data_IF_604263838701
#
_entry.id   IF_604263838701
#
_cell.length_a   1.000
_cell.length_b   1.000
_cell.length_c   1.000
_cell.angle_alpha   90.00
_cell.angle_beta   90.00
_cell.angle_gamma   90.00
#
_symmetry.space_group_name_H-M   'P 1'
#
loop_
_entity.id
_entity.type
_entity.pdbx_description
1 polymer ?
#
# COMPACT_ATOMS: atom_id res chain seq x y z
N UNK A 1 8.18 35.59 52.84
CA UNK A 1 7.92 36.11 51.16
C UNK A 1 8.26 37.16 50.61
N UNK A 2 9.36 37.66 50.17
CA UNK A 2 9.68 39.24 49.74
C UNK A 2 8.99 39.31 48.37
N UNK A 3 9.25 40.24 47.92
CA UNK A 3 7.81 40.76 46.26
C UNK A 3 8.96 39.98 45.61
N UNK A 4 10.11 40.07 45.66
CA UNK A 4 11.01 40.09 44.35
C UNK A 4 10.78 38.51 44.07
N UNK A 5 10.61 37.35 45.27
CA UNK A 5 10.28 35.62 45.31
C UNK A 5 9.69 35.80 44.33
N UNK A 6 8.32 36.86 44.45
CA UNK A 6 7.01 36.45 43.53
C UNK A 6 7.32 36.61 42.31
N UNK A 7 7.72 37.79 41.72
CA UNK A 7 7.98 38.59 40.70
C UNK A 7 8.95 37.01 39.51
N UNK A 8 9.58 36.77 40.52
CA UNK A 8 10.99 35.90 39.87
C UNK A 8 10.07 34.62 39.85
N UNK A 9 8.64 34.07 40.34
CA UNK A 9 8.08 32.84 40.17
C UNK A 9 6.88 33.07 38.66
N UNK A 10 6.59 34.33 38.78
CA UNK A 10 5.77 34.54 37.48
C UNK A 10 7.01 35.01 36.07
N UNK A 11 7.36 35.43 36.41
CA UNK A 11 8.86 35.34 35.24
C UNK A 11 9.15 34.01 34.87
N UNK A 12 9.57 32.71 35.30
CA UNK A 12 10.08 31.59 35.26
C UNK A 12 8.41 31.21 34.53
N UNK A 13 7.35 31.14 35.26
CA UNK A 13 6.36 30.30 34.74
C UNK A 13 5.73 31.42 33.33
N UNK A 14 5.82 32.33 32.87
CA UNK A 14 5.62 33.14 31.60
C UNK A 14 7.05 32.50 30.50
N UNK A 15 7.78 32.38 31.17
CA UNK A 15 9.27 31.45 30.39
C UNK A 15 8.80 30.06 29.78
N UNK A 16 8.26 29.67 30.70
CA UNK A 16 7.66 27.83 30.75
C UNK A 16 6.64 27.86 29.28
N UNK A 17 6.11 28.54 29.27
CA UNK A 17 4.25 28.91 28.80
C UNK A 17 4.83 29.50 27.64
N UNK A 18 5.82 30.23 27.42
CA UNK A 18 6.80 30.68 26.23
C UNK A 18 6.81 29.73 25.21
N UNK A 19 8.34 28.67 26.26
CA UNK A 19 8.44 27.80 25.48
C UNK A 19 8.35 26.67 24.89
N UNK A 20 7.24 26.26 26.00
CA UNK A 20 6.31 25.16 25.38
C UNK A 20 5.31 25.53 24.67
N UNK A 21 4.65 26.66 24.80
CA UNK A 21 3.37 27.13 23.72
C UNK A 21 4.17 27.55 22.63
N UNK A 22 5.17 28.10 22.16
CA UNK A 22 5.81 28.12 21.25
C UNK A 22 6.76 26.69 20.33
N UNK A 23 6.96 26.02 21.36
CA UNK A 23 6.81 24.81 20.55
C UNK A 23 6.02 23.95 20.34
N UNK A 24 4.92 23.84 20.92
CA UNK A 24 3.61 23.27 20.68
C UNK A 24 2.86 23.67 19.31
N UNK A 25 2.72 25.50 19.60
CA UNK A 25 2.65 25.82 18.21
C UNK A 25 3.54 25.51 17.06
N UNK A 26 4.96 25.64 16.94
CA UNK A 26 5.83 25.13 15.41
C UNK A 26 5.54 24.10 15.13
N UNK A 27 5.54 22.63 16.40
CA UNK A 27 4.87 21.35 15.71
C UNK A 27 3.69 21.09 15.19
N UNK A 28 2.96 22.37 15.45
CA UNK A 28 1.19 22.38 14.23
C UNK A 28 1.56 22.42 13.04
N UNK A 29 2.42 23.13 12.89
CA UNK A 29 2.61 23.78 11.40
C UNK A 29 3.52 22.54 10.49
N UNK A 30 3.71 21.45 10.75
CA UNK A 30 5.19 21.10 10.02
C UNK A 30 3.91 19.87 9.28
N UNK A 31 2.66 19.81 9.72
CA UNK A 31 2.52 18.16 9.43
C UNK A 31 1.55 18.73 7.84
N UNK A 32 1.52 19.10 7.05
CA UNK A 32 1.21 19.60 6.16
C UNK A 32 1.73 19.30 4.45
N UNK A 33 3.20 20.07 5.13
CA UNK A 33 3.94 20.66 3.19
C UNK A 33 4.82 19.49 2.84
N UNK A 34 4.68 18.00 3.11
CA UNK A 34 5.44 17.26 2.43
C UNK A 34 5.01 15.73 1.63
N UNK A 35 3.98 15.70 1.27
CA UNK A 35 3.33 14.79 0.31
C UNK A 35 2.60 15.54 -0.83
N UNK A 36 4.09 16.05 -1.83
CA UNK A 36 3.57 16.65 -2.88
C UNK A 36 3.22 15.41 -4.09
N UNK A 37 2.43 15.12 -4.11
CA UNK A 37 2.39 14.15 -5.09
C UNK A 37 2.05 15.13 -6.77
N UNK A 38 2.40 14.10 -7.79
CA UNK A 38 2.39 14.97 -9.63
C UNK A 38 0.88 14.26 -9.92
N UNK A 39 0.09 14.81 -10.47
CA UNK A 39 -0.91 14.47 -10.80
C UNK A 39 -0.57 13.76 -12.23
N UNK A 40 -1.33 12.98 -12.17
CA UNK A 40 -1.26 11.79 -13.78
C UNK A 40 -2.96 11.33 -13.92
N UNK A 41 -2.94 11.80 -15.26
CA UNK A 41 -4.34 12.09 -15.30
C UNK A 41 -4.99 11.15 -15.99
N UNK A 42 -4.23 10.12 -16.10
CA UNK A 42 -4.87 8.66 -16.65
C UNK A 42 -4.62 7.03 -16.18
N UNK A 43 -5.17 7.40 -14.87
CA UNK A 43 -5.13 5.66 -14.22
C UNK A 43 -6.02 5.15 -14.90
N UNK A 44 -6.29 3.64 -15.59
CA UNK A 44 -8.17 3.16 -15.39
C UNK A 44 -7.99 2.75 -14.22
N UNK A 45 -9.08 2.83 -13.36
CA UNK A 45 -9.70 2.50 -12.56
C UNK A 45 -10.22 1.25 -12.76
N UNK A 46 -10.63 0.60 -13.98
CA UNK A 46 -11.17 -0.38 -14.72
C UNK A 46 -10.81 -1.62 -14.11
N UNK A 47 -9.22 -1.21 -14.26
CA UNK A 47 -8.82 -2.70 -13.66
C UNK A 47 -7.71 -2.63 -12.71
N UNK A 48 -7.06 -3.99 -12.43
CA UNK A 48 -6.36 -4.99 -11.21
C UNK A 48 -7.77 -5.15 -10.46
N UNK A 49 -7.22 -5.54 -9.58
CA UNK A 49 -8.18 -6.43 -8.63
C UNK A 49 -8.44 -5.23 -7.17
N UNK A 50 -9.68 -5.26 -7.01
CA UNK A 50 -10.05 -3.97 -6.13
C UNK A 50 -10.93 -4.50 -4.94
N UNK A 51 -11.16 -3.75 -3.94
CA UNK A 51 -12.01 -3.79 -2.92
C UNK A 51 -12.62 -2.48 -2.09
N UNK A 52 -13.40 -2.68 -1.77
CA UNK A 52 -14.27 -1.39 -1.32
C UNK A 52 -15.31 -1.00 -2.43
N UNK A 53 -16.08 -0.24 -2.58
CA UNK A 53 -17.19 0.35 -3.23
C UNK A 53 -16.41 0.90 -4.83
N UNK A 54 -17.22 1.11 -5.68
CA UNK A 54 -16.98 1.29 -7.22
C UNK A 54 -17.43 3.12 -6.93
N UNK A 55 -18.04 3.25 -6.17
CA UNK A 55 -18.71 4.46 -5.73
C UNK A 55 -17.73 5.15 -4.52
N UNK A 56 -17.15 4.52 -4.28
CA UNK A 56 -16.32 5.30 -3.17
C UNK A 56 -15.35 6.52 -3.56
N UNK A 57 -15.49 7.43 -2.37
CA UNK A 57 -14.91 9.27 -2.40
C UNK A 57 -13.56 8.91 -3.08
N UNK A 58 -12.77 8.08 -2.33
CA UNK A 58 -11.47 7.90 -2.28
C UNK A 58 -11.20 6.47 -3.39
N UNK A 59 -9.99 6.69 -4.23
CA UNK A 59 -9.78 5.28 -5.22
C UNK A 59 -7.90 5.86 -4.68
N UNK A 60 -7.14 4.24 -4.20
CA UNK A 60 -5.82 4.23 -3.93
C UNK A 60 -5.89 3.51 -4.84
N UNK A 61 -4.84 3.09 -5.41
CA UNK A 61 -3.83 2.14 -6.55
C UNK A 61 -2.55 2.41 -5.90
N UNK A 62 -1.98 0.47 -6.12
CA UNK A 62 -1.20 0.76 -5.45
C UNK A 62 -0.65 -0.35 -6.61
N UNK A 63 0.33 -0.21 -7.15
CA UNK A 63 1.80 -0.90 -8.13
C UNK A 63 2.24 -1.96 -6.77
N UNK A 64 2.62 -2.75 -7.13
CA UNK A 64 3.32 -3.60 -6.43
C UNK A 64 3.80 -5.12 -6.64
N UNK A 65 4.58 -5.34 -5.90
CA UNK A 65 6.12 -6.78 -6.12
C UNK A 65 5.37 -7.34 -5.09
N UNK A 66 4.48 -8.81 -5.04
CA UNK A 66 4.69 -10.15 -4.26
C UNK A 66 5.95 -10.06 -3.26
N UNK A 67 7.05 -10.05 -4.15
CA UNK A 67 8.50 -10.80 -4.01
C UNK A 67 9.37 -9.16 -3.22
N UNK A 68 8.39 -7.62 -3.17
CA UNK A 68 9.32 -7.05 -3.16
C UNK A 68 8.75 -6.84 -1.40
N UNK A 69 10.04 -6.54 -0.23
CA UNK A 69 10.27 -6.23 0.80
C UNK A 69 9.74 -5.15 1.41
N UNK A 70 9.76 -3.74 0.36
CA UNK A 70 9.18 -2.70 0.99
C UNK A 70 7.73 -2.61 0.62
N UNK A 71 6.85 -3.85 -0.06
CA UNK A 71 5.42 -4.07 -0.48
C UNK A 71 5.05 -4.34 0.45
N UNK A 72 6.20 -6.06 1.36
CA UNK A 72 5.70 -6.48 2.64
C UNK A 72 5.51 -5.16 3.22
N UNK A 73 6.36 -4.55 3.71
CA UNK A 73 6.58 -3.37 4.93
C UNK A 73 5.61 -2.51 4.99
N UNK A 74 4.96 -2.23 3.11
CA UNK A 74 3.56 -1.60 2.84
C UNK A 74 2.11 -1.60 3.86
N UNK A 75 2.09 -3.19 4.06
CA UNK A 75 1.15 -3.85 3.59
C UNK A 75 0.44 -3.58 4.85
N UNK A 76 0.53 -3.25 6.35
CA UNK A 76 0.19 -3.46 7.46
C UNK A 76 -0.65 -2.05 7.65
N UNK A 77 -0.04 -0.95 6.70
CA UNK A 77 -0.81 0.69 6.55
C UNK A 77 -1.79 0.06 5.58
N UNK A 78 -1.58 -0.63 4.21
CA UNK A 78 -2.98 -0.85 3.72
C UNK A 78 -3.98 -1.55 4.24
N UNK A 79 -3.71 -2.58 5.04
CA UNK A 79 -4.60 -3.43 5.79
C UNK A 79 -5.58 -2.30 6.67
N UNK A 80 -4.83 -1.70 7.17
CA UNK A 80 -5.59 -0.78 8.21
C UNK A 80 -6.56 0.61 7.21
N UNK A 81 -5.69 1.25 6.20
CA UNK A 81 -6.33 1.82 5.49
C UNK A 81 -7.47 0.91 4.94
N UNK A 82 -7.83 0.13 4.85
CA UNK A 82 -9.06 -0.93 3.90
C UNK A 82 -10.04 -1.03 5.32
N UNK A 83 -9.23 -1.84 6.51
CA UNK A 83 -10.05 -1.51 7.72
C UNK A 83 -10.90 -0.49 8.07
N UNK A 84 -10.01 1.04 8.13
CA UNK A 84 -10.65 2.42 8.44
C UNK A 84 -11.76 3.02 7.62
N UNK A 85 -11.81 2.64 6.30
CA UNK A 85 -12.36 2.87 5.54
C UNK A 85 -13.10 1.82 4.31
N UNK A 86 -14.17 1.28 4.97
CA UNK A 86 -14.59 -0.18 3.68
C UNK A 86 -15.06 0.40 3.03
N UNK A 87 -16.10 1.67 3.13
CA UNK A 87 -17.14 2.10 2.16
C UNK A 87 -16.69 3.14 1.08
N UNK A 88 -15.80 4.35 1.74
CA UNK A 88 -15.20 5.56 1.77
C UNK A 88 -14.18 5.68 0.30
N UNK A 89 -13.20 4.28 0.82
CA UNK A 89 -12.26 3.99 0.19
C UNK A 89 -12.09 2.74 -1.00
N UNK A 90 -12.34 2.93 -2.17
CA UNK A 90 -12.15 2.29 -2.97
C UNK A 90 -10.26 1.43 -3.07
N UNK A 91 -9.75 0.75 -2.67
CA UNK A 91 -8.46 0.23 -2.68
C UNK A 91 -8.13 -0.60 -4.51
N UNK A 92 -7.39 -0.75 -5.03
CA UNK A 92 -7.05 -1.35 -6.57
C UNK A 92 -5.61 -1.59 -6.58
N UNK A 93 -5.57 -2.99 -6.42
CA UNK A 93 -3.32 -3.37 -6.65
C UNK A 93 -3.45 -3.43 -8.05
N UNK A 94 -2.11 -3.46 -8.32
CA UNK A 94 -1.77 -4.13 -9.92
C UNK A 94 -0.87 -4.31 -9.75
N UNK A 95 -0.52 -5.25 -10.65
CA UNK A 95 0.39 -5.92 -10.88
C UNK A 95 2.19 -5.19 -11.11
N UNK A 96 3.30 -5.34 -10.35
CA UNK A 96 4.21 -4.45 -11.01
C UNK A 96 5.86 -5.04 -10.51
N UNK A 97 5.84 -6.91 -10.47
CA UNK A 97 6.93 -7.29 -10.68
C UNK A 97 8.12 -7.02 -11.50
N UNK A 98 9.30 -6.65 -10.62
CA UNK A 98 10.49 -5.78 -10.58
C UNK A 98 11.51 -6.75 -11.45
N UNK A 99 12.37 -6.54 -12.49
CA UNK A 99 13.15 -7.43 -12.88
C UNK A 99 14.60 -8.31 -11.88
N UNK A 100 14.30 -7.65 -10.55
CA UNK A 100 15.35 -8.79 -10.24
C UNK A 100 14.47 -9.54 -8.92
N UNK A 101 13.10 -9.66 -9.14
CA UNK A 101 12.34 -10.27 -8.55
C UNK A 101 11.70 -11.90 -9.04
N UNK A 102 12.49 -12.87 -8.66
CA UNK A 102 12.98 -13.89 -9.68
C UNK A 102 11.32 -14.66 -9.80
N UNK A 103 10.26 -14.75 -8.44
CA UNK A 103 8.74 -15.54 -8.57
C UNK A 103 7.82 -14.15 -8.44
N UNK A 104 8.13 -12.74 -8.49
CA UNK A 104 7.12 -12.13 -8.80
C UNK A 104 5.82 -12.32 -9.33
N UNK A 105 6.37 -12.45 -11.14
CA UNK A 105 5.45 -13.10 -11.81
C UNK A 105 4.39 -14.46 -11.50
N UNK A 106 5.42 -14.43 -10.85
CA UNK A 106 4.64 -16.35 -10.13
C UNK A 106 3.77 -16.27 -9.26
N UNK A 107 3.66 -15.54 -8.40
CA UNK A 107 3.29 -15.08 -7.03
C UNK A 107 2.55 -13.84 -7.66
N UNK A 108 2.28 -13.16 -8.73
CA UNK A 108 0.87 -12.76 -9.07
C UNK A 108 0.23 -13.22 -9.89
N UNK A 109 0.62 -14.54 -10.66
CA UNK A 109 -0.15 -15.76 -11.33
C UNK A 109 -1.00 -16.44 -10.37
N UNK A 110 -0.29 -16.89 -9.13
CA UNK A 110 -0.82 -17.48 -7.94
C UNK A 110 -2.33 -16.44 -7.43
N UNK A 111 -2.12 -15.31 -7.17
CA UNK A 111 -2.76 -14.47 -6.32
C UNK A 111 -3.72 -14.29 -7.48
N UNK A 112 -4.14 -13.84 -8.88
CA UNK A 112 -4.64 -13.70 -9.72
C UNK A 112 -5.55 -15.63 -9.98
N UNK A 113 -5.06 -16.62 -9.85
CA UNK A 113 -5.46 -17.73 -10.00
C UNK A 113 -6.36 -18.28 -8.78
N UNK A 114 -6.35 -17.65 -7.66
CA UNK A 114 -6.77 -17.08 -6.32
C UNK A 114 -7.92 -16.31 -6.25
N UNK A 115 -7.96 -15.12 -7.51
CA UNK A 115 -9.12 -14.46 -7.65
C UNK A 115 -10.00 -14.97 -8.36
N UNK A 116 -9.66 -15.70 -9.58
CA UNK A 116 -10.76 -16.54 -10.37
C UNK A 116 -11.61 -17.68 -9.67
N UNK A 117 -11.18 -17.80 -8.16
CA UNK A 117 -11.87 -18.70 -7.51
C UNK A 117 -12.41 -17.90 -6.42
N UNK A 118 -13.01 -16.60 -6.13
CA UNK A 118 -13.28 -15.78 -5.45
C UNK A 118 -12.32 -14.98 -4.25
N UNK A 119 -10.81 -15.67 -4.26
CA UNK A 119 -9.98 -15.74 -3.00
C UNK A 119 -8.85 -14.83 -3.52
N UNK A 120 -9.13 -13.87 -4.30
CA UNK A 120 -7.59 -13.22 -4.50
C UNK A 120 -7.14 -12.51 -2.90
N UNK A 121 -7.82 -11.89 -2.39
CA UNK A 121 -7.61 -10.73 -0.96
C UNK A 121 -6.63 -12.23 -0.01
N UNK A 122 -7.09 -13.18 0.19
CA UNK A 122 -6.88 -14.14 0.99
C UNK A 122 -5.41 -14.40 0.47
N UNK A 123 -5.50 -14.72 -0.40
CA UNK A 123 -4.07 -14.95 -1.27
C UNK A 123 -2.94 -14.31 -1.25
N UNK A 124 -3.20 -12.93 -1.84
CA UNK A 124 -2.42 -11.70 -1.48
C UNK A 124 -1.81 -11.40 0.31
N UNK A 125 -3.38 -11.39 0.86
CA UNK A 125 -2.38 -11.45 2.78
C UNK A 125 -1.14 -12.93 2.97
N UNK A 126 -1.77 -14.30 2.22
CA UNK A 126 -1.25 -15.34 2.39
C UNK A 126 0.31 -15.32 1.79
N UNK A 127 0.69 -14.80 0.69
CA UNK A 127 1.81 -14.61 -0.51
C UNK A 127 2.51 -13.79 0.53
N UNK A 128 2.08 -12.29 1.11
CA UNK A 128 2.56 -11.47 1.60
C UNK A 128 3.29 -12.60 3.32
N UNK A 129 2.25 -12.59 3.69
CA UNK A 129 2.89 -13.40 5.17
C UNK A 129 3.71 -14.35 5.09
N UNK A 130 4.15 -14.84 4.14
CA UNK A 130 5.02 -16.05 3.71
C UNK A 130 6.32 -15.20 3.09
N UNK A 131 6.09 -14.15 2.50
CA UNK A 131 7.33 -13.43 1.50
C UNK A 131 8.58 -14.01 2.13
N UNK A 132 9.11 -14.39 3.59
CA UNK A 132 10.30 -14.62 3.44
C UNK A 132 10.93 -15.92 3.42
N UNK A 133 9.64 -16.93 3.33
CA UNK A 133 9.73 -18.46 3.71
C UNK A 133 9.93 -18.93 1.98
N UNK A 134 9.37 -18.15 1.20
CA UNK A 134 9.87 -18.38 -0.54
C UNK A 134 10.43 -17.85 -1.32
N UNK A 135 10.65 -16.49 -1.17
CA UNK A 135 11.09 -15.30 -1.81
C UNK A 135 13.03 -16.18 -2.42
N UNK A 136 13.15 -17.15 -1.61
CA UNK A 136 14.71 -17.64 -1.87
C UNK A 136 14.73 -18.95 -1.68
N UNK A 137 13.10 -19.63 -2.13
CA UNK A 137 13.59 -20.74 -2.41
C UNK A 137 14.28 -21.06 -4.15
N UNK A 138 14.14 -22.51 -4.10
CA UNK A 138 15.11 -22.94 -5.37
C UNK A 138 13.89 -23.16 -6.69
N UNK A 139 12.64 -23.18 -6.11
CA UNK A 139 11.67 -23.94 -6.65
C UNK A 139 10.35 -23.55 -5.94
N UNK A 140 9.52 -22.17 -5.94
CA UNK A 140 8.41 -21.94 -5.42
C UNK A 140 7.16 -22.22 -5.46
N UNK A 141 7.15 -23.20 -6.59
CA UNK A 141 5.83 -23.92 -7.02
C UNK A 141 5.13 -24.69 -6.12
N UNK A 142 5.72 -26.03 -5.59
CA UNK A 142 5.20 -26.73 -4.56
C UNK A 142 4.92 -25.66 -3.09
N UNK A 143 5.08 -24.68 -3.06
CA UNK A 143 5.11 -23.73 -1.51
C UNK A 143 3.91 -23.28 -2.28
N UNK A 144 3.68 -22.76 -3.36
CA UNK A 144 2.48 -21.76 -4.15
C UNK A 144 1.33 -22.59 -4.17
N UNK A 145 1.29 -23.99 -4.23
CA UNK A 145 0.40 -25.08 -4.13
C UNK A 145 0.28 -25.36 -2.77
N UNK A 146 0.94 -25.66 -1.82
CA UNK A 146 0.81 -25.34 -0.56
C UNK A 146 -0.26 -24.60 0.16
N UNK A 147 -0.01 -23.05 -0.31
CA UNK A 147 -1.19 -22.31 0.04
C UNK A 147 -2.36 -22.01 -0.30
N UNK A 148 -2.02 -22.60 -2.27
CA UNK A 148 -3.79 -22.74 -3.13
C UNK A 148 -4.37 -23.62 -2.12
N UNK A 149 -3.79 -24.53 -1.69
CA UNK A 149 -4.60 -26.08 -0.69
C UNK A 149 -5.00 -25.39 0.56
N UNK A 150 -3.86 -24.65 1.32
CA UNK A 150 -4.82 -24.20 2.90
C UNK A 150 -5.92 -23.12 2.51
N UNK A 151 -6.60 -22.51 1.54
CA UNK A 151 -7.06 -21.50 1.08
C UNK A 151 -8.52 -22.44 0.77
N UNK A 152 -8.35 -23.98 0.36
CA UNK A 152 -9.09 -24.82 -0.77
C UNK A 152 -9.34 -24.27 -1.61
N UNK A 153 -8.50 -23.92 -2.34
CA UNK A 153 -8.82 -23.51 -3.94
C UNK A 153 -8.42 -25.33 -4.65
N UNK A 154 -9.29 -25.07 -5.65
CA UNK A 154 -8.06 -26.46 -6.46
C UNK A 154 -7.39 -26.15 -7.38
N UNK A 155 -6.51 -27.20 -6.64
CA UNK A 155 -4.94 -27.21 -6.88
C UNK A 155 -4.92 -27.21 -8.75
N UNK A 156 -5.72 -28.39 -9.24
CA UNK A 156 -5.23 -28.25 -10.16
C UNK A 156 -5.42 -27.52 -11.60
N UNK A 157 -6.64 -26.46 -10.80
CA UNK A 157 -6.77 -24.87 -11.75
C UNK A 157 -5.36 -23.93 -11.64
N UNK A 158 -5.06 -23.87 -10.07
CA UNK A 158 -3.71 -23.03 -9.94
C UNK A 158 -2.51 -23.58 -10.70
N UNK A 159 -2.42 -25.10 -10.88
CA UNK A 159 -1.16 -25.59 -11.03
C UNK A 159 -0.99 -24.87 -12.79
N UNK A 160 -2.43 -25.85 -13.12
CA UNK A 160 -2.39 -25.34 -14.86
C UNK A 160 -2.26 -23.60 -15.08
N UNK A 161 -2.61 -23.03 -14.39
CA UNK A 161 -2.66 -21.23 -14.75
C UNK A 161 -1.30 -20.72 -14.82
N UNK A 162 0.14 -21.40 -13.68
CA UNK A 162 1.31 -21.33 -13.20
C UNK A 162 1.80 -21.59 -14.21
N UNK A 163 1.73 -23.02 -15.04
CA UNK A 163 2.25 -23.91 -15.81
C UNK A 163 2.08 -23.26 -17.31
N UNK A 164 0.83 -22.53 -17.64
CA UNK A 164 0.66 -21.84 -18.65
C UNK A 164 0.81 -20.46 -18.85
N UNK A 165 1.44 -20.05 -17.73
CA UNK A 165 1.26 -18.24 -17.48
C UNK A 165 -0.15 -17.75 -17.24
N UNK A 166 -1.20 -18.26 -17.53
CA UNK A 166 -2.76 -17.96 -17.91
C UNK A 166 -3.09 -16.18 -17.83
N UNK A 167 -2.08 -15.85 -16.75
CA UNK A 167 -2.41 -14.16 -16.22
C UNK A 167 -0.94 -13.26 -16.66
N UNK A 168 -0.38 -13.85 -18.15
CA UNK A 168 0.61 -13.14 -18.28
C UNK A 168 0.50 -11.95 -19.13
N UNK A 169 -0.57 -11.75 -19.61
CA UNK A 169 -0.97 -10.49 -20.62
C UNK A 169 -1.67 -9.76 -19.48
N UNK A 170 -2.60 -10.09 -18.65
CA UNK A 170 -3.07 -9.27 -17.35
C UNK A 170 -1.54 -8.36 -16.59
N UNK A 171 -0.89 -9.42 -16.27
CA UNK A 171 0.49 -9.00 -15.33
C UNK A 171 1.39 -7.56 -16.61
N UNK A 172 1.51 -7.69 -17.31
CA UNK A 172 2.33 -7.11 -18.46
C UNK A 172 1.67 -5.83 -18.98
N UNK A 173 0.19 -5.97 -19.00
CA UNK A 173 -0.48 -4.87 -19.30
C UNK A 173 -0.40 -3.74 -18.13
N UNK A 174 -0.87 -4.59 -16.88
CA UNK A 174 -0.33 -3.53 -15.47
C UNK A 174 1.47 -3.00 -15.45
N UNK A 175 1.94 -3.70 -15.82
CA UNK A 175 3.15 -3.13 -16.20
C UNK A 175 3.54 -2.09 -16.86
N UNK A 176 2.69 -1.97 -18.33
CA UNK A 176 2.87 -1.49 -19.16
C UNK A 176 1.97 -0.26 -18.61
N UNK A 177 1.29 -0.08 -18.52
CA UNK A 177 0.59 1.30 -17.46
C UNK A 177 1.11 1.69 -16.57
N UNK A 178 1.59 1.06 -15.71
CA UNK A 178 2.73 1.38 -14.53
C UNK A 178 3.74 2.03 -14.73
N UNK A 179 4.80 1.48 -15.93
CA UNK A 179 5.57 2.19 -16.75
C UNK A 179 5.08 3.90 -17.55
N UNK A 180 3.83 3.71 -18.12
CA UNK A 180 3.23 4.74 -18.90
C UNK A 180 2.99 5.52 -17.79
N UNK A 181 2.69 5.62 -16.38
CA UNK A 181 2.40 6.70 -15.28
C UNK A 181 3.88 6.92 -14.35
N UNK A 182 5.00 6.29 -14.85
CA UNK A 182 6.11 6.97 -14.61
C UNK A 182 6.62 5.70 -12.97
N UNK A 183 5.90 4.86 -12.85
CA UNK A 183 5.84 3.79 -11.89
C UNK A 183 7.86 2.93 -12.16
N UNK A 184 8.67 3.04 -11.57
CA UNK A 184 10.08 2.28 -11.33
C UNK A 184 10.68 2.02 -9.94
N UNK A 185 9.78 2.06 -9.30
CA UNK A 185 9.70 1.23 -8.05
C UNK A 185 8.27 0.84 -7.54
N UNK A 186 8.39 -0.27 -6.30
CA UNK A 186 7.58 -0.90 -5.52
C UNK A 186 7.70 -0.51 -4.33
N UNK A 187 6.66 -0.51 -3.46
CA UNK A 187 5.45 0.15 -3.82
C UNK A 187 5.37 1.39 -4.27
N UNK A 188 4.33 1.84 -5.46
CA UNK A 188 3.88 3.12 -5.41
C UNK A 188 2.75 3.24 -5.38
N UNK A 189 2.45 4.64 -4.67
CA UNK A 189 0.40 4.49 -4.44
C UNK A 189 0.06 5.69 -5.47
N UNK A 190 -1.06 5.34 -5.68
CA UNK A 190 -1.58 6.64 -6.23
C UNK A 190 -3.28 7.41 -5.55
N UNK A 191 -3.54 8.19 -5.45
CA UNK A 191 -4.61 8.48 -4.52
C UNK A 191 -5.07 9.66 -4.95
N UNK A 192 -6.76 9.41 -6.25
CA UNK A 192 -7.31 10.31 -6.97
C UNK A 192 -6.71 10.72 -8.50
N UNK A 193 -5.72 9.72 -8.62
CA UNK A 193 -4.99 10.07 -9.72
C UNK A 193 -3.60 10.55 -9.43
N UNK A 194 -3.19 11.08 -8.12
CA UNK A 194 -1.88 11.98 -7.62
C UNK A 194 -0.99 10.69 -7.47
N UNK A 195 -0.11 10.60 -7.99
CA UNK A 195 0.85 9.95 -7.51
C UNK A 195 1.76 10.25 -6.32
N UNK A 196 1.99 9.18 -5.44
CA UNK A 196 2.40 10.04 -3.85
C UNK A 196 4.17 9.40 -4.09
N UNK A 197 4.78 10.48 -2.85
CA UNK A 197 6.19 10.67 -2.82
C UNK A 197 5.79 10.56 -0.92
N UNK A 198 5.60 9.21 -0.67
CA UNK A 198 5.61 9.05 1.03
C UNK A 198 6.93 9.41 1.83
N UNK A 199 7.12 10.14 2.58
CA UNK A 199 8.40 9.78 3.61
C UNK A 199 8.56 8.24 4.19
N UNK A 200 6.96 7.76 4.40
CA UNK A 200 6.32 7.02 5.24
C UNK A 200 5.28 6.12 4.73
N UNK A 201 4.94 4.93 5.21
CA UNK A 201 3.82 4.23 4.42
C UNK A 201 2.86 4.57 5.38
N UNK A 202 3.13 5.30 6.70
CA UNK A 202 1.97 6.14 7.48
C UNK A 202 1.16 7.25 6.58
N UNK A 203 2.16 7.92 5.90
CA UNK A 203 1.67 8.99 5.12
C UNK A 203 0.50 8.80 3.99
N UNK A 204 0.31 7.20 3.93
CA UNK A 204 -0.84 6.67 2.68
C UNK A 204 -2.20 7.02 3.38
N UNK A 205 -2.09 6.46 4.68
CA UNK A 205 -3.38 7.01 5.66
C UNK A 205 -3.86 8.55 5.98
N UNK A 206 -2.99 9.43 6.21
CA UNK A 206 -2.93 10.61 6.29
C UNK A 206 -3.71 11.43 5.33
N UNK A 207 -2.90 10.98 3.79
CA UNK A 207 -3.31 11.74 2.58
C UNK A 207 -4.73 11.26 2.47
N UNK A 208 -5.13 9.71 2.76
CA UNK A 208 -6.36 9.03 2.13
C UNK A 208 -7.25 10.15 3.70
N UNK A 209 -6.73 10.15 4.70
CA UNK A 209 -8.01 10.78 5.84
C UNK A 209 -8.23 12.83 5.16
N UNK A 210 -7.09 13.12 4.33
CA UNK A 210 -7.19 14.62 3.97
C UNK A 210 -7.46 14.25 2.78
N UNK A 211 -7.97 13.71 1.74
CA UNK A 211 -8.97 13.60 0.80
C UNK A 211 -10.21 13.52 1.02
N UNK A 212 -10.48 12.26 2.20
CA UNK A 212 -12.00 12.21 2.30
C UNK A 212 -12.61 13.65 3.03
N UNK A 213 -11.89 14.82 3.83
CA UNK A 213 -12.46 16.11 4.07
C UNK A 213 -12.99 16.65 3.14
N UNK A 214 -12.28 16.73 1.48
CA UNK A 214 -12.54 17.32 -0.01
C UNK A 214 -14.12 17.02 0.61
#
# INVERSE_FOLDING_TARGET
>A
MTTETKWLGVILIITVVLLFGGVFLLSRGQSSKAIEGTNVSQIDYSKGQKVGSDSAKVKVVEFSDFQCPACLAAEPYVKKLRADYPDQVQFIYRHFPLPPHTYGKEAATLAEAAGEQGKFWEMHSKIFETQTQWSELADVKPFFLGLAKQLGLGEDKVKQAMETNAFKSKIDDDLAEGRNLGVNSTPTFFVNGRKLNLRSFEDLNTVVAEELKK
#
